data_IF_313747341403
#
_entry.id   IF_313747341403
#
_cell.length_a   1.000
_cell.length_b   1.000
_cell.length_c   1.000
_cell.angle_alpha   90.00
_cell.angle_beta   90.00
_cell.angle_gamma   90.00
#
_symmetry.space_group_name_H-M   'P 1'
#
loop_
_entity.id
_entity.type
_entity.pdbx_description
1 polymer ?
#
# COMPACT_ATOMS: atom_id res chain seq x y z
N UNK A 1 14.20 -28.33 24.46
CA UNK A 1 13.46 -26.55 24.33
C UNK A 1 13.20 -26.46 25.63
N UNK A 2 14.01 -25.49 25.88
CA UNK A 2 14.11 -24.90 27.18
C UNK A 2 12.73 -24.36 28.28
N UNK A 3 12.81 -24.66 28.64
CA UNK A 3 11.14 -24.58 29.57
C UNK A 3 11.08 -22.85 29.64
N UNK A 4 10.68 -21.74 29.12
CA UNK A 4 10.28 -20.74 29.61
C UNK A 4 10.26 -20.48 31.55
N UNK A 5 10.99 -19.37 31.63
CA UNK A 5 10.44 -19.19 33.14
C UNK A 5 9.54 -18.22 33.41
N UNK A 6 8.47 -19.04 35.11
CA UNK A 6 7.51 -18.57 35.29
C UNK A 6 7.69 -17.35 34.82
N UNK A 7 8.36 -16.29 35.79
CA UNK A 7 8.17 -14.85 35.56
C UNK A 7 8.42 -14.15 34.09
N UNK A 8 8.98 -15.29 32.96
CA UNK A 8 8.58 -14.69 31.54
C UNK A 8 7.46 -14.67 31.33
N UNK A 9 6.89 -15.93 31.75
CA UNK A 9 5.44 -16.61 30.97
C UNK A 9 4.45 -15.17 31.76
N UNK A 10 4.41 -15.12 33.23
CA UNK A 10 3.64 -14.04 33.87
C UNK A 10 3.98 -12.53 32.88
N UNK A 11 5.03 -12.19 32.60
CA UNK A 11 5.30 -10.74 32.26
C UNK A 11 4.74 -11.00 30.84
N UNK A 12 4.85 -11.40 29.65
CA UNK A 12 4.27 -12.21 28.34
C UNK A 12 2.86 -11.72 28.73
N UNK A 13 2.30 -12.52 29.57
CA UNK A 13 0.33 -12.49 30.15
C UNK A 13 0.18 -10.87 30.25
N UNK A 14 0.78 -10.15 31.10
CA UNK A 14 0.65 -9.05 31.73
C UNK A 14 0.96 -8.11 30.37
N UNK A 15 1.79 -7.82 29.10
CA UNK A 15 1.99 -6.92 28.20
C UNK A 15 0.83 -7.39 27.50
N UNK A 16 0.53 -8.83 27.43
CA UNK A 16 -0.23 -8.81 26.27
C UNK A 16 -2.07 -8.43 26.89
N UNK A 17 -1.75 -8.54 28.48
CA UNK A 17 -3.14 -7.94 28.84
C UNK A 17 -3.30 -6.37 28.97
N UNK A 18 -2.20 -6.13 28.71
CA UNK A 18 -1.89 -4.05 28.72
C UNK A 18 -2.52 -3.60 27.52
N UNK A 19 -2.08 -4.29 26.50
CA UNK A 19 -1.77 -4.14 24.54
C UNK A 19 -3.11 -4.45 24.82
N UNK A 20 -4.10 -5.55 25.45
CA UNK A 20 -5.67 -5.66 25.21
C UNK A 20 -6.49 -5.04 25.83
N UNK A 21 -5.93 -3.92 26.92
CA UNK A 21 -6.87 -3.16 27.64
C UNK A 21 -6.49 -1.69 27.15
N UNK A 22 -5.17 -1.26 26.42
CA UNK A 22 -5.28 0.06 25.58
C UNK A 22 -5.75 -0.06 24.15
N UNK A 23 -6.02 -1.04 23.73
CA UNK A 23 -6.93 -1.44 22.44
C UNK A 23 -8.17 -1.33 22.92
N UNK A 24 -9.04 -1.93 23.82
CA UNK A 24 -10.13 -1.80 24.29
C UNK A 24 -10.39 -0.48 24.81
N UNK A 25 -9.83 0.37 25.11
CA UNK A 25 -10.17 1.23 26.24
C UNK A 25 -9.76 2.19 24.96
N UNK A 26 -9.17 2.64 24.12
CA UNK A 26 -9.04 2.79 22.61
C UNK A 26 -10.44 2.81 21.54
N UNK A 27 -10.63 1.58 21.67
CA UNK A 27 -11.65 0.79 21.15
C UNK A 27 -13.08 1.94 21.27
N UNK A 28 -13.31 2.22 22.80
CA UNK A 28 -14.14 2.59 23.33
C UNK A 28 -14.10 4.28 23.35
N UNK A 29 -13.46 5.20 22.67
CA UNK A 29 -12.70 6.45 22.50
C UNK A 29 -13.22 6.61 21.04
N UNK A 30 -14.41 6.34 20.71
CA UNK A 30 -15.49 6.02 19.42
C UNK A 30 -14.83 7.65 18.49
N UNK A 31 -15.25 9.08 19.37
CA UNK A 31 -14.81 10.18 18.81
C UNK A 31 -13.48 10.30 18.29
N UNK A 32 -12.32 10.08 18.97
CA UNK A 32 -11.02 10.53 18.86
C UNK A 32 -10.52 9.16 17.89
N UNK A 33 -10.72 8.06 17.81
CA UNK A 33 -9.84 6.96 16.87
C UNK A 33 -9.59 7.35 15.46
N UNK A 34 -10.30 8.48 14.65
CA UNK A 34 -9.96 8.75 13.24
C UNK A 34 -8.43 9.55 13.70
N UNK A 35 -9.02 10.51 14.57
CA UNK A 35 -7.35 11.75 14.44
C UNK A 35 -6.64 11.35 15.08
N UNK A 36 -6.75 10.41 16.30
CA UNK A 36 -5.36 9.41 17.19
C UNK A 36 -4.78 8.71 15.94
N UNK A 37 -5.55 7.84 14.90
CA UNK A 37 -4.67 6.97 14.48
C UNK A 37 -4.32 7.95 12.64
N UNK A 38 -4.13 8.91 12.51
CA UNK A 38 -3.61 9.72 11.57
C UNK A 38 -2.47 9.97 12.12
N UNK A 39 -2.11 10.84 13.14
CA UNK A 39 -1.17 11.16 14.11
C UNK A 39 -0.36 9.44 14.24
N UNK A 40 -0.82 8.65 14.83
CA UNK A 40 -0.09 7.24 14.52
C UNK A 40 0.32 7.17 13.56
N UNK A 41 0.23 6.97 12.51
CA UNK A 41 0.39 7.15 10.82
C UNK A 41 1.28 7.61 10.65
N UNK A 42 1.32 9.26 10.98
CA UNK A 42 2.48 10.10 10.54
C UNK A 42 3.62 10.18 11.64
N UNK A 43 3.62 9.15 12.83
CA UNK A 43 4.46 9.34 13.53
C UNK A 43 5.17 7.61 13.37
N UNK A 44 4.06 7.22 12.83
CA UNK A 44 4.90 5.63 12.02
C UNK A 44 5.95 5.75 11.04
N UNK A 45 5.48 7.05 9.78
CA UNK A 45 6.05 7.78 9.14
C UNK A 45 7.65 7.72 9.39
N UNK A 46 8.07 9.17 10.25
CA UNK A 46 9.21 9.51 11.19
C UNK A 46 9.50 8.57 11.31
N UNK A 47 9.28 7.17 12.12
CA UNK A 47 9.80 6.30 12.80
C UNK A 47 10.68 5.24 12.02
N UNK A 48 9.40 5.00 10.16
CA UNK A 48 9.95 3.94 9.51
C UNK A 48 11.17 4.97 9.02
N UNK A 49 10.98 6.38 8.60
CA UNK A 49 12.20 6.59 7.68
C UNK A 49 13.66 6.57 8.61
N UNK A 50 13.47 6.92 10.17
CA UNK A 50 14.95 6.84 10.54
C UNK A 50 15.07 5.82 10.84
N UNK A 51 14.36 4.66 10.83
CA UNK A 51 15.27 3.14 10.77
C UNK A 51 15.48 2.77 9.83
N UNK A 52 15.10 3.36 8.32
CA UNK A 52 15.15 2.55 6.81
C UNK A 52 16.92 3.52 6.62
N UNK A 53 17.09 4.50 7.60
CA UNK A 53 18.21 5.09 7.36
C UNK A 53 19.33 4.62 7.99
N UNK A 54 18.73 4.47 9.17
CA UNK A 54 19.88 3.67 10.36
C UNK A 54 20.26 2.34 9.58
N UNK A 55 19.27 1.27 9.27
CA UNK A 55 19.78 -0.28 8.67
C UNK A 55 20.30 0.10 7.54
N UNK A 56 20.18 1.19 6.61
CA UNK A 56 20.60 0.75 4.98
C UNK A 56 22.12 1.51 5.45
N UNK A 57 22.22 2.47 6.35
CA UNK A 57 23.69 2.79 6.85
C UNK A 57 24.74 1.38 6.91
N UNK A 58 23.91 0.91 7.95
CA UNK A 58 24.34 -0.27 8.46
C UNK A 58 24.75 -1.38 7.48
N UNK A 59 23.62 -1.70 6.46
CA UNK A 59 23.98 -3.34 5.86
C UNK A 59 23.70 -3.00 4.56
N UNK A 60 23.57 -1.96 4.14
CA UNK A 60 23.43 -1.62 2.51
C UNK A 60 24.86 -0.86 2.16
N UNK A 61 25.78 -1.33 1.28
CA UNK A 61 26.99 -0.82 0.93
C UNK A 61 26.83 0.49 -0.20
N UNK A 62 25.87 0.68 -0.94
CA UNK A 62 25.37 1.20 -1.86
C UNK A 62 25.63 2.49 -1.23
N UNK A 63 24.25 2.76 0.13
CA UNK A 63 23.80 3.42 0.89
C UNK A 63 24.43 4.56 0.89
N UNK A 64 25.89 4.50 1.90
CA UNK A 64 26.44 5.92 2.13
C UNK A 64 26.94 6.70 1.06
N UNK A 65 27.55 5.93 -0.40
CA UNK A 65 27.58 6.73 -1.39
C UNK A 65 26.83 7.43 -2.36
N UNK A 66 25.56 7.33 -1.82
CA UNK A 66 24.06 8.27 -2.69
C UNK A 66 24.01 9.80 -2.23
N UNK A 67 23.67 10.13 -2.85
CA UNK A 67 23.37 11.41 -2.87
C UNK A 67 22.26 11.96 -2.10
N UNK A 68 22.82 13.22 -1.59
CA UNK A 68 21.68 13.59 -0.28
C UNK A 68 20.20 13.67 -1.19
N UNK A 69 20.04 13.74 -1.95
CA UNK A 69 18.72 13.41 -2.36
C UNK A 69 18.36 12.07 -2.65
N UNK A 70 19.30 10.88 -3.08
CA UNK A 70 18.56 9.95 -3.47
C UNK A 70 18.50 9.23 -2.26
N UNK A 71 19.30 9.72 -0.80
CA UNK A 71 19.26 9.01 0.22
C UNK A 71 17.88 9.32 0.95
N UNK A 72 17.06 10.27 0.81
CA UNK A 72 15.79 10.94 1.13
C UNK A 72 14.33 10.09 -0.21
N UNK A 73 15.37 10.08 -1.29
CA UNK A 73 13.78 9.02 -1.74
C UNK A 73 14.07 7.23 -1.38
N UNK A 74 15.32 7.22 -1.24
CA UNK A 74 15.54 5.75 -0.53
C UNK A 74 14.84 5.48 0.27
N UNK A 75 15.06 6.50 1.88
CA UNK A 75 14.32 6.49 2.85
C UNK A 75 12.71 6.66 2.52
N UNK A 76 12.13 7.50 2.11
CA UNK A 76 11.04 7.49 1.62
C UNK A 76 10.01 6.86 1.00
N UNK A 77 11.17 5.75 0.01
CA UNK A 77 10.30 4.45 -0.69
C UNK A 77 10.31 3.38 1.06
N UNK A 78 11.26 3.48 1.89
CA UNK A 78 11.08 2.59 3.24
C UNK A 78 10.01 2.74 3.66
N UNK A 79 8.86 4.25 3.79
CA UNK A 79 7.77 4.79 4.40
C UNK A 79 7.09 3.87 3.33
N UNK A 80 7.08 3.96 2.14
CA UNK A 80 5.71 3.66 1.55
C UNK A 80 5.59 2.28 1.15
N UNK A 81 6.87 1.18 1.06
CA UNK A 81 7.03 -0.14 1.32
C UNK A 81 6.64 -0.58 2.76
N UNK A 82 6.44 -0.06 3.55
CA UNK A 82 6.13 -0.46 5.10
C UNK A 82 4.75 -0.47 5.25
N UNK A 83 4.27 0.67 4.67
CA UNK A 83 2.86 1.54 4.84
C UNK A 83 1.81 0.61 3.48
N UNK A 84 2.45 0.27 1.94
CA UNK A 84 1.91 -1.13 1.66
C UNK A 84 1.71 -2.37 1.95
N UNK A 85 2.44 -2.74 2.70
CA UNK A 85 2.59 -4.09 3.30
C UNK A 85 1.87 -3.57 4.24
N UNK A 86 1.59 -3.50 5.06
CA UNK A 86 0.64 -3.20 6.37
C UNK A 86 -1.08 -2.64 5.71
N UNK A 87 -1.34 -1.90 4.64
CA UNK A 87 -2.45 -1.90 3.97
C UNK A 87 -2.80 -2.74 3.03
N UNK A 88 -2.18 -3.52 2.68
CA UNK A 88 -2.32 -4.72 1.21
C UNK A 88 -2.78 -5.75 2.32
N UNK A 89 -2.02 -6.27 3.02
CA UNK A 89 -2.43 -7.17 4.44
C UNK A 89 -4.05 -7.13 5.17
N UNK A 90 -4.10 -5.70 5.16
CA UNK A 90 -5.60 -5.16 5.97
C UNK A 90 -6.83 -5.31 5.14
N UNK A 91 -6.39 -5.05 3.79
CA UNK A 91 -7.44 -4.65 2.53
C UNK A 91 -7.86 -6.16 2.24
N UNK A 92 -6.54 -7.32 1.97
CA UNK A 92 -7.04 -7.93 2.03
C UNK A 92 -8.14 -8.76 2.72
N UNK A 93 -7.41 -9.25 4.03
CA UNK A 93 -7.81 -9.46 5.08
C UNK A 93 -9.38 -8.64 4.90
N UNK A 94 -9.97 -7.64 5.36
CA UNK A 94 -11.65 -7.40 5.02
C UNK A 94 -12.11 -7.53 4.02
N UNK A 95 -11.35 -7.51 2.46
CA UNK A 95 -11.91 -7.95 1.45
C UNK A 95 -12.15 -9.71 1.37
N UNK A 96 -11.59 -10.29 1.65
CA UNK A 96 -11.80 -11.58 1.37
C UNK A 96 -11.70 -12.70 2.50
N UNK A 97 -11.57 -12.10 3.87
CA UNK A 97 -10.93 -13.06 5.16
C UNK A 97 -12.20 -12.27 5.67
N UNK A 98 -12.69 -11.44 5.89
CA UNK A 98 -13.53 -10.72 7.09
C UNK A 98 -15.00 -10.95 6.63
N UNK A 99 -15.87 -11.20 7.72
CA UNK A 99 -17.29 -11.15 7.83
C UNK A 99 -18.07 -10.12 7.81
N UNK A 100 -17.05 -9.24 7.60
CA UNK A 100 -17.52 -7.22 7.70
C UNK A 100 -18.18 -7.08 6.70
N UNK A 101 -17.60 -7.74 5.55
CA UNK A 101 -18.53 -7.34 3.99
C UNK A 101 -19.24 -8.71 3.62
N UNK A 102 -18.54 -9.58 4.12
CA UNK A 102 -19.48 -10.81 3.27
C UNK A 102 -20.98 -12.11 4.28
N UNK A 103 -20.50 -11.24 5.76
CA UNK A 103 -21.89 -11.89 6.05
C UNK A 103 -23.31 -11.73 5.77
N UNK A 104 -24.14 -12.00 5.61
CA UNK A 104 -25.61 -11.64 5.13
C UNK A 104 -25.94 -11.21 6.51
N UNK A 105 -26.02 -12.24 7.16
CA UNK A 105 -26.68 -11.80 8.68
C UNK A 105 -26.07 -10.43 9.56
N UNK A 106 -25.23 -9.79 9.00
CA UNK A 106 -24.69 -8.69 9.81
C UNK A 106 -26.03 -7.32 9.06
N UNK A 107 -26.39 -6.88 9.87
CA UNK A 107 -27.65 -5.94 9.54
C UNK A 107 -26.47 -4.45 8.84
N UNK A 108 -27.53 -4.14 7.80
CA UNK A 108 -27.00 -2.84 7.15
C UNK A 108 -26.31 -3.16 5.70
N UNK A 109 -26.59 -2.37 4.73
CA UNK A 109 -26.32 -2.20 3.69
C UNK A 109 -24.45 -2.13 3.38
N UNK A 110 -24.07 -2.90 2.78
CA UNK A 110 -22.39 -3.23 2.43
C UNK A 110 -21.48 -1.80 2.55
N UNK A 111 -22.40 -0.60 1.88
CA UNK A 111 -21.92 0.63 1.63
C UNK A 111 -21.78 1.27 3.04
N UNK A 112 -22.33 1.05 4.20
CA UNK A 112 -22.68 1.80 5.15
C UNK A 112 -21.61 0.62 6.51
N UNK A 113 -20.90 -0.54 6.09
CA UNK A 113 -20.66 -1.52 6.78
C UNK A 113 -19.41 -0.82 7.03
N UNK A 114 -18.79 -0.57 8.36
CA UNK A 114 -17.50 -0.02 8.85
C UNK A 114 -17.02 -0.93 10.19
N UNK A 115 -16.13 -1.25 10.73
CA UNK A 115 -15.86 -1.64 12.04
C UNK A 115 -14.61 -0.46 12.77
N UNK A 116 -14.27 -0.54 13.90
CA UNK A 116 -13.44 0.23 14.67
C UNK A 116 -11.55 -0.13 14.32
N UNK A 117 -11.43 -1.17 13.54
CA UNK A 117 -9.89 -1.90 13.46
C UNK A 117 -10.12 -1.43 11.22
N UNK A 118 -11.31 -1.40 11.22
CA UNK A 118 -11.59 -0.64 9.62
C UNK A 118 -10.90 0.53 9.49
N UNK A 119 -11.40 1.34 10.38
CA UNK A 119 -11.50 3.12 10.16
C UNK A 119 -10.19 3.27 10.77
N UNK A 120 -9.40 2.44 12.02
CA UNK A 120 -8.24 2.51 12.52
C UNK A 120 -7.37 2.27 11.42
N UNK A 121 -7.38 1.46 10.27
CA UNK A 121 -6.62 1.33 9.64
C UNK A 121 -6.55 2.20 8.60
N UNK A 122 -7.23 2.61 7.85
CA UNK A 122 -7.51 3.99 6.91
C UNK A 122 -7.08 5.09 7.62
N UNK A 123 -7.42 5.17 8.81
CA UNK A 123 -6.87 6.54 9.34
C UNK A 123 -5.00 6.36 9.54
N UNK A 124 -4.49 5.29 9.68
CA UNK A 124 -3.08 5.48 9.50
C UNK A 124 -2.78 5.44 8.40
N UNK A 125 -3.21 5.16 7.42
CA UNK A 125 -3.42 5.01 5.64
C UNK A 125 -3.08 6.34 5.55
N UNK A 126 -4.55 7.41 5.84
CA UNK A 126 -4.59 9.09 6.14
C UNK A 126 -3.12 9.77 6.08
N UNK A 127 -2.47 9.57 7.01
CA UNK A 127 -1.28 9.60 8.44
C UNK A 127 -0.17 9.71 7.41
N UNK A 128 -0.22 8.05 6.75
CA UNK A 128 0.72 7.67 5.38
C UNK A 128 0.81 9.14 4.26
N UNK A 129 -0.87 9.11 3.49
CA UNK A 129 -0.69 10.37 2.25
C UNK A 129 -0.78 11.00 2.73
N UNK A 130 -0.40 11.81 3.82
CA UNK A 130 -0.23 13.32 4.13
C UNK A 130 1.51 13.37 4.30
N UNK A 131 2.02 11.80 4.71
CA UNK A 131 3.28 12.72 5.29
C UNK A 131 4.26 12.46 3.88
N UNK A 132 3.91 10.95 3.02
CA UNK A 132 4.23 11.18 1.28
C UNK A 132 4.08 12.23 0.28
N UNK A 133 3.02 12.45 0.55
CA UNK A 133 2.78 13.55 -0.38
C UNK A 133 3.16 15.21 0.41
N UNK A 134 3.66 15.30 1.47
CA UNK A 134 4.05 17.02 1.81
C UNK A 134 5.96 16.63 1.64
N UNK A 135 6.49 15.05 1.38
CA UNK A 135 7.44 14.96 0.95
C UNK A 135 7.72 15.22 -0.33
N UNK A 136 6.90 14.88 -1.02
CA UNK A 136 6.69 14.68 -2.43
C UNK A 136 6.90 15.90 -3.32
N UNK A 137 5.85 17.01 -2.16
CA UNK A 137 6.05 18.26 -2.95
C UNK A 137 7.15 19.19 -2.72
N UNK A 138 7.50 19.02 -1.26
CA UNK A 138 8.64 19.29 -0.57
C UNK A 138 10.16 18.95 -1.28
N UNK A 139 10.26 17.89 -2.01
CA UNK A 139 11.30 17.48 -2.68
C UNK A 139 11.18 17.62 -4.31
N UNK A 140 9.71 18.11 -4.95
CA UNK A 140 9.50 18.18 -6.05
C UNK A 140 10.12 18.81 -7.18
N UNK A 141 10.78 18.33 -8.66
CA UNK A 141 10.06 17.25 -8.63
C UNK A 141 11.36 15.62 -8.82
N UNK A 142 11.95 15.41 -7.85
CA UNK A 142 12.54 14.78 -7.53
C UNK A 142 12.39 13.35 -6.68
N UNK A 143 10.93 13.39 -6.12
CA UNK A 143 10.95 12.21 -5.63
C UNK A 143 9.71 11.68 -6.65
N UNK A 144 8.58 12.30 -7.16
CA UNK A 144 8.29 12.24 -8.17
C UNK A 144 7.16 13.19 -8.90
N UNK A 145 6.17 12.65 -10.32
CA UNK A 145 5.71 13.08 -10.83
C UNK A 145 4.42 13.85 -10.69
N UNK A 146 4.16 15.04 -11.42
CA UNK A 146 2.78 15.00 -11.48
C UNK A 146 1.67 13.95 -10.94
N UNK A 147 1.74 12.97 -11.76
CA UNK A 147 0.78 11.55 -11.88
C UNK A 147 1.15 10.88 -10.44
N UNK A 148 2.25 11.23 -9.45
CA UNK A 148 2.24 10.89 -8.09
C UNK A 148 1.66 11.72 -7.45
N UNK A 149 1.81 13.06 -7.56
CA UNK A 149 1.17 14.18 -6.63
C UNK A 149 -0.85 13.96 -6.78
N UNK A 150 -1.53 13.80 -7.89
CA UNK A 150 -2.73 13.27 -8.33
C UNK A 150 -3.09 12.06 -7.86
N UNK A 151 -2.18 11.15 -7.65
CA UNK A 151 -2.47 9.83 -6.76
C UNK A 151 -2.76 9.78 -5.81
N UNK A 152 -2.02 10.62 -5.00
CA UNK A 152 -2.03 10.92 -3.83
C UNK A 152 -3.00 11.73 -3.18
N UNK A 153 -3.29 12.69 -3.62
CA UNK A 153 -4.60 13.49 -3.61
C UNK A 153 -5.70 12.76 -3.54
N UNK A 154 -6.04 12.03 -4.53
CA UNK A 154 -7.40 11.57 -5.01
C UNK A 154 -7.34 10.51 -4.16
N UNK A 155 -6.26 9.72 -3.84
CA UNK A 155 -6.73 8.48 -2.86
C UNK A 155 -7.01 9.30 -1.26
N UNK A 156 -6.12 10.18 -0.87
CA UNK A 156 -6.56 10.62 0.52
C UNK A 156 -7.56 11.12 0.56
N UNK A 157 -8.57 12.15 -0.56
CA UNK A 157 -9.49 12.41 -0.81
C UNK A 157 -10.48 11.02 -0.09
N UNK A 158 -9.97 9.67 -0.73
CA UNK A 158 -11.56 9.08 -0.99
C UNK A 158 -11.04 8.47 0.75
N UNK A 159 -9.79 7.97 1.08
CA UNK A 159 -9.87 7.63 2.14
C UNK A 159 -9.64 7.85 3.39
N UNK A 160 -9.69 9.57 3.46
CA UNK A 160 -10.55 10.63 4.69
C UNK A 160 -12.07 10.23 4.59
N UNK A 161 -12.86 10.76 3.52
CA UNK A 161 -14.36 10.49 3.57
C UNK A 161 -14.55 9.00 4.13
N UNK A 162 -14.10 7.82 3.78
CA UNK A 162 -14.28 6.70 3.95
C UNK A 162 -14.15 6.28 5.14
N UNK A 163 -13.13 6.61 6.05
CA UNK A 163 -12.97 6.71 6.92
C UNK A 163 -13.91 8.12 8.40
N UNK A 164 -13.81 8.91 7.73
CA UNK A 164 -14.87 9.88 8.83
C UNK A 164 -16.11 9.53 8.60
N UNK A 165 -16.43 9.06 7.43
CA UNK A 165 -18.23 8.82 7.11
C UNK A 165 -18.79 7.52 7.60
N UNK A 166 -17.14 6.58 7.65
CA UNK A 166 -18.09 5.29 7.35
C UNK A 166 -18.29 4.35 6.58
N UNK A 167 -18.76 5.37 5.36
CA UNK A 167 -19.05 5.20 3.93
C UNK A 167 -18.11 4.55 3.35
N UNK A 168 -18.29 3.53 2.46
CA UNK A 168 -17.83 3.10 1.11
C UNK A 168 -16.53 2.21 1.51
N UNK A 169 -16.65 1.72 2.48
CA UNK A 169 -15.04 0.89 3.01
C UNK A 169 -14.49 0.29 2.73
N UNK A 170 -15.39 -0.68 1.78
CA UNK A 170 -15.51 -1.82 1.20
C UNK A 170 -14.42 -1.81 -0.16
N UNK A 171 -15.19 -0.33 -1.02
CA UNK A 171 -14.72 -0.04 -2.20
C UNK A 171 -12.82 0.77 -2.04
N UNK A 172 -12.85 1.18 -0.62
CA UNK A 172 -12.09 1.58 -0.27
C UNK A 172 -11.04 0.75 -0.28
N UNK A 173 -11.06 -0.09 0.81
CA UNK A 173 -10.09 -1.53 0.62
C UNK A 173 -10.19 -2.44 -0.41
N UNK A 174 -11.05 -2.75 -1.74
CA UNK A 174 -10.53 -2.94 -2.86
C UNK A 174 -9.68 -1.92 -3.86
N UNK A 175 -9.77 -0.49 -3.76
CA UNK A 175 -8.80 0.19 -4.16
C UNK A 175 -7.55 -0.48 -3.65
N UNK A 176 -7.33 -0.35 -2.17
CA UNK A 176 -6.30 -0.38 -1.91
C UNK A 176 -4.99 -1.73 -1.75
N UNK A 177 -6.03 -2.70 -1.65
CA UNK A 177 -5.68 -4.17 -2.51
C UNK A 177 -4.07 -3.39 -3.87
N UNK A 178 -4.58 -2.45 -4.32
CA UNK A 178 -3.43 -2.04 -5.39
C UNK A 178 -2.12 -1.62 -4.51
N UNK A 179 -2.11 -1.17 -3.49
CA UNK A 179 -0.48 -1.11 -3.27
C UNK A 179 0.26 -2.32 -2.36
N UNK A 180 -0.21 -3.33 -2.92
CA UNK A 180 0.55 -4.65 -3.33
C UNK A 180 1.66 -4.72 -4.14
N UNK A 181 1.28 -4.21 -4.86
CA UNK A 181 2.13 -3.68 -6.30
C UNK A 181 4.09 -2.72 -5.79
N UNK A 182 3.52 -2.15 -5.12
CA UNK A 182 4.17 -0.80 -4.63
C UNK A 182 5.80 -1.19 -4.10
N UNK A 183 5.95 -2.65 -3.09
CA UNK A 183 7.01 -2.84 -2.65
C UNK A 183 7.64 -3.49 -4.02
N UNK A 184 7.23 -3.93 -4.77
CA UNK A 184 7.91 -4.96 -6.04
C UNK A 184 8.21 -3.27 -6.95
N UNK A 185 7.91 -2.40 -6.93
CA UNK A 185 7.68 -0.85 -7.72
C UNK A 185 9.11 -0.24 -7.16
N UNK A 186 9.47 -0.33 -5.49
CA UNK A 186 10.42 -0.02 -4.72
C UNK A 186 11.67 -0.95 -4.83
N UNK A 187 11.20 -2.12 -4.89
CA UNK A 187 12.62 -3.26 -5.06
C UNK A 187 13.60 -2.74 -6.24
N UNK A 188 12.39 -2.85 -7.60
CA UNK A 188 13.10 -2.52 -8.75
C UNK A 188 13.80 -1.10 -8.69
N UNK A 189 13.76 -0.44 -8.18
CA UNK A 189 14.15 1.09 -7.83
C UNK A 189 15.39 0.62 -6.84
N UNK A 190 15.38 0.36 -5.93
CA UNK A 190 16.74 -0.20 -4.60
C UNK A 190 17.56 -0.76 -5.91
N UNK A 191 17.46 -2.00 -6.50
CA UNK A 191 18.27 -2.57 -7.56
C UNK A 191 18.63 -1.74 -8.60
N UNK A 192 17.59 -1.07 -9.27
CA UNK A 192 18.50 0.06 -10.11
C UNK A 192 19.37 0.93 -9.45
N UNK A 193 19.23 1.56 -8.80
CA UNK A 193 20.20 2.13 -7.73
C UNK A 193 21.78 1.69 -7.12
N UNK A 194 21.17 0.48 -6.58
CA UNK A 194 22.66 -0.65 -6.60
C UNK A 194 23.09 -1.04 -7.73
N UNK A 195 23.04 -0.63 -8.88
CA UNK A 195 23.70 -1.04 -10.00
C UNK A 195 23.36 -2.35 -10.60
N UNK A 196 22.56 -2.80 -10.28
CA UNK A 196 22.11 -4.10 -10.55
C UNK A 196 20.95 -4.47 -11.59
N UNK A 197 20.55 -3.51 -12.00
CA UNK A 197 19.91 -3.58 -13.77
C UNK A 197 20.14 -5.27 -14.64
N UNK A 198 21.14 -5.51 -14.25
CA UNK A 198 21.72 -6.44 -15.29
C UNK A 198 21.64 -8.02 -14.31
N UNK A 199 21.20 -7.60 -13.11
CA UNK A 199 20.85 -9.35 -12.20
C UNK A 199 19.53 -9.91 -12.40
N UNK A 200 19.65 -11.00 -12.65
CA UNK A 200 18.76 -12.10 -12.47
C UNK A 200 17.52 -11.37 -11.69
N UNK A 201 17.61 -10.77 -10.29
CA UNK A 201 16.57 -10.31 -9.56
C UNK A 201 15.98 -9.38 -9.94
N UNK A 202 16.97 -8.40 -10.78
CA UNK A 202 16.25 -7.46 -11.43
C UNK A 202 14.88 -7.85 -12.34
N UNK A 203 14.98 -8.83 -13.44
CA UNK A 203 14.53 -9.36 -14.39
C UNK A 203 13.59 -10.20 -14.01
N UNK A 204 13.31 -11.20 -12.52
CA UNK A 204 12.31 -11.50 -12.21
C UNK A 204 11.61 -10.40 -11.28
N UNK A 205 12.14 -9.35 -10.73
CA UNK A 205 10.98 -9.01 -9.79
C UNK A 205 10.47 -8.00 -11.50
N UNK A 206 10.71 -7.61 -12.57
CA UNK A 206 10.36 -7.32 -13.60
C UNK A 206 8.62 -8.16 -13.84
N UNK A 207 8.74 -9.13 -13.93
CA UNK A 207 7.60 -10.09 -13.94
C UNK A 207 7.08 -10.18 -13.01
N UNK A 208 7.27 -10.26 -11.93
CA UNK A 208 6.20 -10.22 -11.00
C UNK A 208 5.52 -8.74 -10.81
N UNK A 209 6.02 -7.85 -11.09
CA UNK A 209 5.36 -6.35 -11.20
C UNK A 209 4.62 -6.32 -12.05
N UNK A 210 5.03 -7.04 -13.46
CA UNK A 210 3.84 -7.32 -14.51
C UNK A 210 2.62 -8.21 -14.39
N UNK A 211 2.73 -9.33 -13.59
CA UNK A 211 1.74 -10.27 -12.62
C UNK A 211 1.34 -9.21 -12.04
N UNK A 212 1.47 -8.93 -11.28
CA UNK A 212 0.90 -7.92 -9.52
C UNK A 212 0.13 -6.78 -10.53
N UNK A 213 0.76 -6.23 -11.22
CA UNK A 213 0.03 -4.91 -11.54
C UNK A 213 -1.31 -5.42 -12.70
N UNK A 214 -1.39 -6.47 -13.69
CA UNK A 214 -2.31 -6.88 -14.46
C UNK A 214 -3.33 -7.56 -13.16
N UNK A 215 -3.34 -7.95 -11.80
CA UNK A 215 -4.33 -8.33 -11.19
C UNK A 215 -4.41 -7.41 -10.33
N UNK A 216 -3.59 -6.77 -9.86
CA UNK A 216 -3.90 -5.61 -8.63
C UNK A 216 -4.46 -4.46 -8.69
N UNK A 217 -4.00 -3.64 -10.07
CA UNK A 217 -4.43 -2.58 -11.10
C UNK A 217 -5.57 -2.64 -11.95
N UNK A 218 -5.30 -3.71 -12.65
CA UNK A 218 -6.32 -3.90 -13.70
C UNK A 218 -7.37 -4.89 -13.35
N UNK A 219 -7.64 -6.01 -13.12
CA UNK A 219 -8.29 -6.71 -13.28
C UNK A 219 -8.96 -6.97 -11.83
N UNK A 220 -8.48 -6.48 -10.67
CA UNK A 220 -9.38 -5.77 -9.43
C UNK A 220 -10.16 -4.56 -9.74
N UNK A 221 -9.75 -3.54 -10.51
CA UNK A 221 -10.42 -2.38 -10.94
C UNK A 221 -11.86 -2.61 -11.45
N UNK A 222 -11.49 -4.00 -12.59
CA UNK A 222 -12.76 -3.98 -13.49
C UNK A 222 -13.85 -4.92 -12.52
N UNK A 223 -13.15 -5.81 -11.52
CA UNK A 223 -13.78 -6.50 -10.36
C UNK A 223 -14.63 -5.35 -9.46
N UNK A 224 -13.89 -4.29 -8.89
CA UNK A 224 -14.71 -3.24 -7.48
C UNK A 224 -15.48 -2.26 -8.75
N UNK A 225 -15.60 -2.29 -10.01
CA UNK A 225 -16.96 -1.79 -11.01
C UNK A 225 -17.86 -2.55 -11.31
N UNK A 226 -17.76 -3.63 -11.54
CA UNK A 226 -18.60 -4.99 -11.77
C UNK A 226 -19.33 -5.00 -10.29
N UNK A 227 -18.85 -5.23 -9.13
CA UNK A 227 -19.09 -4.95 -7.13
C UNK A 227 -19.84 -3.66 -7.65
N UNK A 228 -19.65 -2.65 -7.91
CA UNK A 228 -20.21 -1.55 -7.43
C UNK A 228 -22.03 -1.47 -8.44
N UNK A 229 -21.86 -1.81 -9.58
CA UNK A 229 -22.96 -2.35 -10.53
C UNK A 229 -24.07 -3.05 -9.97
N UNK A 230 -23.68 -4.04 -9.49
CA UNK A 230 -24.47 -4.89 -8.35
C UNK A 230 -25.15 -4.61 -7.42
N UNK A 231 -24.22 -4.07 -7.03
CA UNK A 231 -24.66 -3.18 -5.35
C UNK A 231 -25.12 -1.60 -5.81
N UNK A 232 -25.75 -0.92 -7.01
CA UNK A 232 -25.68 0.15 -7.33
C UNK A 232 -27.20 0.75 -6.05
N UNK A 233 -27.93 -0.13 -5.76
CA UNK A 233 -29.31 0.34 -5.32
C UNK A 233 -29.03 0.56 -4.02
N UNK A 234 -27.47 0.30 -3.74
CA UNK A 234 -27.13 0.67 -2.14
C UNK A 234 -26.07 1.29 -2.49
N UNK A 235 -25.25 2.36 -3.45
CA UNK A 235 -24.71 3.11 -3.63
C UNK A 235 -25.44 4.57 -3.65
N UNK A 236 -26.63 4.78 -4.35
CA UNK A 236 -27.38 5.91 -4.30
C UNK A 236 -28.01 5.96 -3.30
N UNK A 237 -27.84 5.45 -2.17
CA UNK A 237 -28.33 5.77 -0.80
C UNK A 237 -26.88 6.20 -0.04
N UNK A 238 -25.62 6.53 -0.41
CA UNK A 238 -24.66 6.77 0.21
C UNK A 238 -24.81 8.67 0.22
N UNK A 239 -24.41 9.69 0.64
CA UNK A 239 -24.00 10.54 1.01
C UNK A 239 -23.25 10.96 -1.09
N UNK A 240 -24.02 12.39 -1.28
CA UNK A 240 -24.07 12.66 -2.76
C UNK A 240 -22.13 13.02 -3.19
N UNK A 241 -21.42 13.35 -2.19
CA UNK A 241 -20.10 13.10 -1.94
C UNK A 241 -19.68 11.75 -1.94
N UNK A 242 -19.77 10.94 -1.25
CA UNK A 242 -19.05 9.21 -1.68
C UNK A 242 -19.75 8.63 -2.47
N UNK A 243 -21.16 9.22 -3.29
CA UNK A 243 -21.75 8.14 -3.97
C UNK A 243 -20.66 9.13 -5.24
N UNK A 244 -20.10 10.30 -5.79
CA UNK A 244 -19.17 10.81 -6.59
C UNK A 244 -17.66 10.03 -6.40
N UNK A 245 -17.02 9.82 -5.23
CA UNK A 245 -15.96 9.41 -4.97
C UNK A 245 -15.95 7.29 -5.83
N UNK A 246 -16.86 6.95 -5.22
CA UNK A 246 -17.15 5.94 -5.56
C UNK A 246 -16.96 5.68 -6.87
N UNK A 247 -17.38 6.22 -7.55
CA UNK A 247 -16.83 6.29 -9.42
C UNK A 247 -15.74 7.11 -9.91
N UNK A 248 -15.68 7.91 -9.57
CA UNK A 248 -14.39 9.27 -9.93
C UNK A 248 -13.40 8.95 -9.35
N UNK A 249 -12.92 8.69 -8.05
CA UNK A 249 -11.78 8.17 -7.91
C UNK A 249 -11.18 7.08 -8.18
N UNK A 250 -11.84 5.85 -8.12
CA UNK A 250 -11.05 4.44 -8.90
C UNK A 250 -11.21 4.82 -10.31
N UNK A 251 -11.97 5.69 -11.01
CA UNK A 251 -11.76 5.73 -12.64
C UNK A 251 -10.75 7.24 -12.95
N UNK A 252 -10.37 7.65 -12.27
CA UNK A 252 -9.09 8.05 -12.62
C UNK A 252 -7.67 7.68 -11.83
N UNK A 253 -8.03 6.51 -11.34
CA UNK A 253 -6.74 6.01 -10.91
C UNK A 253 -6.28 5.08 -11.62
N UNK A 254 -7.99 3.77 -12.03
CA UNK A 254 -7.65 3.05 -13.31
C UNK A 254 -6.87 3.74 -14.52
N UNK A 255 -7.62 5.05 -15.16
CA UNK A 255 -6.57 5.56 -15.84
C UNK A 255 -4.72 6.27 -15.59
N UNK A 256 -4.68 6.17 -14.77
CA UNK A 256 -3.66 6.20 -14.28
C UNK A 256 -2.77 4.77 -14.31
N UNK A 257 -3.55 4.07 -13.79
CA UNK A 257 -3.02 2.49 -13.95
C UNK A 257 -2.55 2.14 -15.03
N UNK A 258 -3.38 2.28 -16.04
CA UNK A 258 -3.85 1.90 -17.62
C UNK A 258 -2.34 2.57 -18.04
N UNK A 259 -2.45 3.99 -17.53
CA UNK A 259 -0.75 4.06 -18.11
C UNK A 259 0.20 3.87 -18.15
N UNK A 260 0.89 3.40 -16.68
CA UNK A 260 1.52 3.38 -15.78
C UNK A 260 1.63 1.29 -16.48
N UNK A 261 0.46 0.83 -16.38
CA UNK A 261 0.88 -0.72 -17.54
C UNK A 261 1.89 -0.68 -18.54
N UNK A 262 1.31 0.16 -19.47
CA UNK A 262 1.62 0.76 -20.77
C UNK A 262 3.12 0.90 -20.62
N UNK A 263 3.99 1.79 -19.98
CA UNK A 263 5.42 1.67 -19.26
C UNK A 263 6.18 0.51 -19.50
N UNK A 264 5.26 -0.48 -18.29
CA UNK A 264 6.25 -1.56 -17.94
C UNK A 264 5.45 -2.93 -18.41
N UNK A 265 4.59 -2.93 -19.94
CA UNK A 265 5.01 -3.42 -20.96
C UNK A 265 5.79 -3.10 -21.77
N UNK A 266 6.19 -1.95 -22.00
CA UNK A 266 7.37 -1.30 -23.12
C UNK A 266 8.77 -1.98 -22.00
N UNK A 267 8.93 -1.88 -20.52
CA UNK A 267 10.34 -1.80 -20.39
C UNK A 267 10.00 -3.43 -20.07
N UNK A 268 9.48 -4.39 -20.23
CA UNK A 268 9.46 -6.31 -20.26
C UNK A 268 9.88 -6.52 -21.57
N UNK A 269 9.13 -5.92 -22.72
CA UNK A 269 9.34 -5.99 -24.72
C UNK A 269 10.89 -5.89 -24.76
N UNK A 270 11.38 -4.64 -23.71
CA UNK A 270 12.60 -4.08 -24.34
C UNK A 270 13.72 -5.19 -23.57
N UNK A 271 13.77 -5.69 -22.77
CA UNK A 271 13.95 -6.67 -21.43
C UNK A 271 14.43 -7.75 -22.38
N UNK A 272 12.95 -8.51 -23.17
CA UNK A 272 13.10 -9.70 -23.60
C UNK A 272 13.76 -9.75 -24.94
N UNK A 273 13.60 -8.33 -25.61
CA UNK A 273 14.24 -8.33 -27.00
C UNK A 273 15.94 -7.90 -27.35
N UNK A 274 16.44 -7.57 -25.97
CA UNK A 274 17.55 -7.55 -25.37
C UNK A 274 18.67 -9.00 -25.64
N UNK A 275 17.82 -9.61 -25.02
CA UNK A 275 18.11 -11.06 -25.00
C UNK A 275 18.04 -12.01 -26.42
N UNK A 276 18.83 -11.81 -27.87
CA UNK A 276 19.29 -12.67 -28.27
C UNK A 276 20.27 -13.44 -28.10
N UNK A 277 20.33 -14.80 -28.21
CA UNK A 277 21.25 -15.78 -28.55
C UNK A 277 22.83 -15.65 -27.24
N UNK A 278 22.12 -15.72 -26.19
CA UNK A 278 23.70 -16.86 -25.28
C UNK A 278 23.86 -18.32 -25.63
N UNK A 279 22.62 -19.11 -26.29
CA UNK A 279 22.72 -20.25 -26.27
C UNK A 279 22.78 -20.96 -27.65
N UNK A 280 24.13 -20.19 -28.28
CA UNK A 280 24.92 -20.80 -29.28
C UNK A 280 26.16 -20.75 -29.32
N UNK A 281 26.94 -19.74 -28.49
CA UNK A 281 28.67 -20.02 -28.29
C UNK A 281 29.20 -21.39 -27.63
N UNK A 282 28.09 -22.46 -26.84
CA UNK A 282 28.42 -23.32 -26.06
C UNK A 282 28.39 -24.48 -27.39
N UNK A 283 27.92 -24.52 -28.46
CA UNK A 283 27.45 -26.02 -29.29
C UNK A 283 28.87 -26.20 -30.62
N UNK A 284 29.94 -24.91 -30.45
CA UNK A 284 30.23 -24.80 -31.53
C UNK A 284 32.08 -25.12 -31.51
N UNK A 285 32.45 -25.94 -30.20
CA UNK A 285 33.89 -25.76 -30.17
C UNK A 285 33.65 -27.57 -29.25
N UNK A 286 33.81 -28.32 -30.37
CA UNK A 286 34.08 -29.83 -30.32
C UNK A 286 34.46 -31.13 -31.77
#
# INVERSE_FOLDING_TARGET
MEALSKQTTMAMKSYKNQAHMLVKNYLLADPFLPYTSILGGILACKVVYDLTDLISSFYIKTYPSLTKIQRVDWNNRGISTTHAIFISALSLHFVFWSDLFSDPQLSGLIVFRSSTLSTFGLGVSLGYFFSDLAMTLWQYPALGGMEYVIHHILSGIAVAYSMFTGEAQLYTYMVLISEVTTPEIHLRWYLDTAGMKQSIAYLINGIIIFIGWLIARVLLFGYMFYHVYLHYDQVIKMHTFGFVLVFGVPSALGILNMMWFGKIIKGLVKTLAKRPSRTKEEDGQN
#
